data_IF_967672908743
#
_entry.id   IF_967672908743
#
_cell.length_a   1.000
_cell.length_b   1.000
_cell.length_c   1.000
_cell.angle_alpha   90.00
_cell.angle_beta   90.00
_cell.angle_gamma   90.00
#
_symmetry.space_group_name_H-M   'P 1'
#
loop_
_entity.id
_entity.type
_entity.pdbx_description
1 polymer ?
#
# COMPACT_ATOMS: atom_id res chain seq x y z
N UNK A 1 -0.52 8.57 7.91
CA UNK A 1 -0.87 9.58 7.53
C UNK A 1 -1.05 11.17 8.24
N UNK A 2 -1.57 10.66 9.39
CA UNK A 2 -2.31 11.32 10.70
C UNK A 2 -0.93 12.95 11.07
N UNK A 3 -0.14 12.00 11.31
CA UNK A 3 1.37 12.86 12.07
C UNK A 3 1.64 13.97 10.86
N UNK A 4 2.45 12.86 9.77
CA UNK A 4 2.17 13.59 8.62
C UNK A 4 1.70 15.03 8.34
N UNK A 5 0.38 14.65 8.04
CA UNK A 5 -0.42 15.97 7.76
C UNK A 5 -0.78 17.47 8.62
N UNK A 6 -0.54 16.85 10.31
CA UNK A 6 -0.49 17.85 11.21
C UNK A 6 0.89 18.74 11.66
N UNK A 7 1.55 17.70 10.91
CA UNK A 7 3.03 18.50 10.93
C UNK A 7 3.22 19.58 10.27
N UNK A 8 2.82 19.15 8.78
CA UNK A 8 2.51 19.55 7.25
C UNK A 8 1.82 21.11 8.03
N UNK A 9 0.30 20.96 8.43
CA UNK A 9 -0.74 22.22 8.84
C UNK A 9 -0.17 23.07 9.56
N UNK A 10 0.92 22.60 10.96
CA UNK A 10 1.74 23.52 11.70
C UNK A 10 3.05 24.44 11.22
N UNK A 11 3.55 23.92 9.90
CA UNK A 11 5.03 24.60 9.29
C UNK A 11 4.47 24.11 7.88
N UNK A 12 4.24 25.04 6.93
CA UNK A 12 4.37 24.76 5.55
C UNK A 12 5.48 24.51 4.67
N UNK A 13 6.82 25.45 5.89
CA UNK A 13 8.37 24.68 4.74
C UNK A 13 8.48 23.20 4.86
N UNK A 14 8.05 22.53 6.03
CA UNK A 14 8.24 20.76 6.03
C UNK A 14 7.96 20.42 4.74
N UNK A 15 6.89 21.11 4.35
CA UNK A 15 6.46 20.12 3.05
C UNK A 15 7.45 18.94 1.98
N UNK A 16 8.80 20.32 1.73
CA UNK A 16 9.40 19.53 0.87
C UNK A 16 9.98 18.84 1.56
N UNK A 17 11.01 18.15 2.74
CA UNK A 17 11.20 17.59 3.41
C UNK A 17 10.39 16.19 3.73
N UNK A 18 9.06 16.42 4.26
CA UNK A 18 8.52 15.43 4.39
C UNK A 18 7.96 14.76 2.55
N UNK A 19 8.12 15.78 1.95
CA UNK A 19 7.33 14.57 0.46
C UNK A 19 8.51 13.99 0.28
N UNK A 20 10.34 14.23 -0.14
CA UNK A 20 11.02 13.68 -0.12
C UNK A 20 11.32 12.44 0.39
N UNK A 21 10.74 12.64 2.21
CA UNK A 21 11.15 10.90 2.95
C UNK A 21 10.04 10.20 2.71
N UNK A 22 8.93 10.39 1.44
CA UNK A 22 7.55 9.63 1.51
C UNK A 22 6.54 9.63 2.43
N UNK A 23 6.61 10.49 3.36
CA UNK A 23 5.99 10.63 4.69
C UNK A 23 4.47 10.87 4.40
N UNK A 24 3.84 11.83 3.11
CA UNK A 24 2.89 12.48 2.39
C UNK A 24 1.92 11.20 1.67
N UNK A 25 2.82 10.19 1.09
CA UNK A 25 2.29 9.19 0.55
C UNK A 25 1.12 8.03 1.24
N UNK A 26 -0.13 8.09 0.95
CA UNK A 26 -1.24 6.68 0.70
C UNK A 26 -0.43 6.10 0.91
N UNK A 27 -0.40 5.16 1.25
CA UNK A 27 -0.12 3.08 0.94
C UNK A 27 -1.65 2.75 0.32
N UNK A 28 -1.55 2.52 -1.01
CA UNK A 28 -2.77 2.56 -2.09
C UNK A 28 -2.74 0.87 -1.81
N UNK A 29 -1.76 -0.29 -1.40
CA UNK A 29 -1.71 -1.31 -1.19
C UNK A 29 -3.17 -2.21 -0.64
N UNK A 30 -3.71 -3.09 -1.12
CA UNK A 30 -5.13 -3.62 -0.45
C UNK A 30 -4.89 -4.97 -0.99
N UNK A 31 -5.68 -5.72 -0.21
CA UNK A 31 -5.72 -7.12 -0.39
C UNK A 31 -6.55 -7.61 -1.49
N UNK A 32 -5.62 -8.58 -2.30
CA UNK A 32 -6.17 -9.28 -3.57
C UNK A 32 -7.46 -9.95 -3.34
N UNK A 33 -8.32 -9.74 -4.11
CA UNK A 33 -10.09 -10.59 -3.83
C UNK A 33 -9.20 -12.13 -4.33
N UNK A 34 -9.66 -13.12 -3.80
CA UNK A 34 -9.50 -14.88 -4.35
C UNK A 34 -10.29 -14.81 -5.56
N UNK A 35 -9.30 -15.44 -6.25
CA UNK A 35 -9.74 -16.10 -7.35
C UNK A 35 -10.57 -17.11 -8.01
N UNK A 36 -11.45 -17.44 -8.67
CA UNK A 36 -11.86 -18.83 -8.72
C UNK A 36 -10.92 -19.47 -9.38
N UNK A 37 -10.93 -20.87 -9.01
CA UNK A 37 -9.86 -22.17 -8.83
C UNK A 37 -8.45 -21.91 -8.51
N UNK A 38 -8.14 -20.91 -7.83
CA UNK A 38 -7.54 -20.94 -6.91
C UNK A 38 -7.44 -21.35 -5.41
N UNK A 39 -6.29 -21.39 -4.82
CA UNK A 39 -7.27 -21.27 -3.34
C UNK A 39 -6.63 -20.03 -2.31
N UNK A 40 -5.87 -18.80 -2.93
CA UNK A 40 -6.09 -17.81 -2.49
C UNK A 40 -5.79 -16.92 -3.67
N UNK A 41 -5.55 -15.56 -3.40
CA UNK A 41 -5.70 -14.56 -4.44
C UNK A 41 -4.65 -15.12 -5.68
N UNK A 42 -3.48 -15.45 -5.82
CA UNK A 42 -2.79 -16.35 -6.47
C UNK A 42 -2.06 -17.37 -6.57
N UNK A 43 -2.67 -18.10 -5.66
CA UNK A 43 -2.01 -19.73 -4.84
C UNK A 43 -2.87 -20.87 -5.87
N UNK A 44 -2.34 -21.29 -6.67
CA UNK A 44 -2.68 -22.52 -7.36
C UNK A 44 -2.81 -23.88 -6.93
N UNK A 45 -3.98 -24.98 -7.43
CA UNK A 45 -3.50 -26.23 -6.94
C UNK A 45 -2.54 -26.98 -7.89
N UNK A 46 -2.04 -27.77 -7.14
CA UNK A 46 -0.84 -28.70 -7.90
C UNK A 46 -1.41 -29.60 -9.03
N UNK A 47 -0.98 -29.38 -9.97
CA UNK A 47 -1.43 -29.84 -11.20
C UNK A 47 -0.64 -31.80 -11.26
N UNK A 48 -1.07 -32.43 -11.60
CA UNK A 48 -0.82 -33.52 -12.07
C UNK A 48 -0.82 -34.05 -13.79
N UNK A 49 -0.94 -34.11 -14.19
CA UNK A 49 -0.72 -34.90 -15.94
C UNK A 49 -0.37 -36.14 -15.72
N UNK A 50 -1.25 -37.12 -16.68
CA UNK A 50 -1.43 -38.66 -16.49
C UNK A 50 -0.58 -38.89 -17.85
#
# INVERSE_FOLDING_TARGET
LGIARALQARDASLHHKLSEGGYLTRDGRMVERKKYGFKKARKSFQFSKR
#
